data_IF_008550920707
#
_entry.id   IF_008550920707
#
_cell.length_a   1.000
_cell.length_b   1.000
_cell.length_c   1.000
_cell.angle_alpha   90.00
_cell.angle_beta   90.00
_cell.angle_gamma   90.00
#
_symmetry.space_group_name_H-M   'P 1'
#
loop_
_entity.id
_entity.type
_entity.pdbx_description
1 polymer ?
#
# COMPACT_ATOMS: atom_id res chain seq x y z
N UNK A 1 6.70 7.46 -16.45
CA UNK A 1 6.14 8.19 -15.18
C UNK A 1 6.32 6.48 -14.36
N UNK A 2 5.66 5.43 -14.81
CA UNK A 2 5.47 4.01 -14.29
C UNK A 2 7.11 3.31 -14.66
N UNK A 3 7.63 3.57 -15.70
CA UNK A 3 8.77 3.23 -16.50
C UNK A 3 10.33 3.83 -15.69
N UNK A 4 10.13 4.93 -14.97
CA UNK A 4 11.29 6.10 -14.12
C UNK A 4 11.06 5.24 -12.40
N UNK A 5 10.07 4.61 -12.15
CA UNK A 5 9.96 4.22 -11.02
C UNK A 5 10.69 2.51 -11.08
N UNK A 6 10.51 2.14 -12.17
CA UNK A 6 10.80 0.41 -12.83
C UNK A 6 12.27 0.43 -12.57
N UNK A 7 12.97 1.79 -13.48
CA UNK A 7 14.56 1.86 -13.28
C UNK A 7 15.17 2.12 -11.92
N UNK A 8 14.17 2.34 -10.85
CA UNK A 8 14.79 2.85 -9.70
C UNK A 8 14.81 1.68 -8.58
N UNK A 9 13.92 0.75 -8.35
CA UNK A 9 13.87 -0.57 -7.74
C UNK A 9 14.67 -1.57 -8.12
N UNK A 10 15.23 -1.85 -9.14
CA UNK A 10 15.89 -2.89 -9.86
C UNK A 10 17.21 -2.76 -10.30
N UNK A 11 18.28 -1.41 -9.50
CA UNK A 11 19.02 -1.24 -9.38
C UNK A 11 20.22 -1.75 -8.28
N UNK A 12 18.99 -1.30 -7.07
CA UNK A 12 19.99 -1.43 -5.66
C UNK A 12 18.94 -2.17 -4.61
N UNK A 13 20.11 -3.58 -4.15
CA UNK A 13 19.23 -4.40 -3.21
C UNK A 13 19.09 -3.40 -1.68
N UNK A 14 19.67 -2.45 -1.59
CA UNK A 14 19.18 -1.81 -0.40
C UNK A 14 17.93 -0.99 -0.61
N UNK A 15 17.69 -0.67 -1.63
CA UNK A 15 16.23 0.00 -2.06
C UNK A 15 14.88 -1.12 -1.71
N UNK A 16 15.28 -2.20 -2.63
CA UNK A 16 14.55 -3.32 -2.47
C UNK A 16 13.90 -3.46 -0.84
N UNK A 17 15.45 -3.97 -0.31
CA UNK A 17 15.14 -4.51 1.55
C UNK A 17 14.89 -3.59 2.30
N UNK A 18 14.44 -2.15 1.66
CA UNK A 18 13.73 -1.30 2.30
C UNK A 18 12.54 -1.19 2.40
N UNK A 19 12.13 -1.15 1.06
CA UNK A 19 10.47 -1.37 0.56
C UNK A 19 10.03 -2.91 1.49
N UNK A 20 10.56 -3.93 1.37
CA UNK A 20 10.10 -5.24 2.25
C UNK A 20 9.96 -4.93 3.68
N UNK A 21 11.02 -4.24 4.08
CA UNK A 21 11.14 -3.62 5.80
C UNK A 21 9.92 -2.96 5.86
N UNK A 22 9.35 -2.07 4.81
CA UNK A 22 8.16 -0.82 4.76
C UNK A 22 6.64 -1.79 4.92
N UNK A 23 6.92 -2.45 3.96
CA UNK A 23 5.56 -3.77 3.44
C UNK A 23 4.92 -4.26 4.91
N UNK A 24 6.05 -4.76 5.61
CA UNK A 24 5.94 -5.96 6.88
C UNK A 24 5.68 -5.20 7.96
N UNK A 25 5.55 -4.02 7.60
CA UNK A 25 5.54 -3.04 9.05
C UNK A 25 3.82 -3.77 9.47
N UNK A 26 3.54 -3.38 10.75
CA UNK A 26 2.30 -3.46 11.06
C UNK A 26 1.47 -2.51 11.06
N UNK A 27 0.08 -2.54 10.48
CA UNK A 27 -0.73 -1.36 9.79
C UNK A 27 -1.29 -0.28 10.89
N UNK A 28 -0.59 -0.84 12.21
CA UNK A 28 -0.92 0.54 13.24
C UNK A 28 -0.04 -0.04 14.52
N UNK A 29 0.47 0.71 15.22
CA UNK A 29 1.35 -0.04 16.56
C UNK A 29 0.58 -0.79 17.70
N UNK A 30 0.79 -2.09 17.85
CA UNK A 30 0.58 -3.37 18.13
C UNK A 30 -0.76 -3.96 16.95
N UNK A 31 -0.73 -3.68 16.33
CA UNK A 31 -1.49 -4.57 15.00
C UNK A 31 -0.68 -5.82 14.91
N UNK A 32 -1.18 -6.66 15.25
CA UNK A 32 -0.68 -8.16 15.18
C UNK A 32 -1.49 -9.10 13.87
N UNK A 33 -2.44 -8.61 13.54
CA UNK A 33 -3.29 -9.82 12.59
C UNK A 33 -3.04 -8.94 11.07
N UNK A 34 -2.55 -7.39 10.54
CA UNK A 34 -2.49 -6.90 9.50
C UNK A 34 -1.52 -6.40 9.45
N UNK A 35 -0.19 -6.56 8.55
CA UNK A 35 0.92 -6.00 8.38
C UNK A 35 0.42 -4.52 7.11
N UNK A 36 0.96 -3.44 6.88
CA UNK A 36 0.84 -2.73 5.46
C UNK A 36 0.22 -2.85 4.50
N UNK A 37 1.30 -4.32 3.86
CA UNK A 37 0.79 -4.81 2.76
C UNK A 37 -0.27 -5.80 2.61
N UNK A 38 -0.72 -6.50 3.83
CA UNK A 38 -1.84 -7.54 4.12
C UNK A 38 -3.10 -6.83 4.07
N UNK A 39 -2.92 -5.51 4.78
CA UNK A 39 -4.14 -4.86 4.41
C UNK A 39 -4.88 -4.16 3.01
N UNK A 40 -3.63 -3.54 1.97
CA UNK A 40 -3.78 -3.10 1.36
C UNK A 40 -4.17 -4.09 0.04
N UNK A 41 -3.26 -5.15 -0.22
CA UNK A 41 -4.01 -6.19 -0.99
C UNK A 41 -5.39 -6.51 -0.44
N UNK A 42 -5.74 -6.84 0.92
CA UNK A 42 -6.86 -6.87 0.83
C UNK A 42 -8.30 -5.84 0.78
N UNK A 43 -7.85 -4.72 0.57
CA UNK A 43 -8.45 -3.31 -0.07
C UNK A 43 -8.96 -3.59 -1.32
N UNK A 44 -7.90 -3.53 -2.10
CA UNK A 44 -7.77 -3.63 -3.19
C UNK A 44 -8.40 -4.80 -3.93
N UNK A 45 -8.27 -5.70 -3.25
CA UNK A 45 -9.44 -7.15 -3.68
C UNK A 45 -10.62 -6.88 -3.41
N UNK A 46 -10.85 -6.29 -2.76
CA UNK A 46 -12.77 -5.90 -2.73
C UNK A 46 -12.58 -4.61 -3.41
N UNK A 47 -11.68 -3.64 -3.79
CA UNK A 47 -12.15 -2.81 -4.63
C UNK A 47 -12.94 -3.27 -6.19
N UNK A 48 -11.48 -4.11 -6.50
CA UNK A 48 -11.71 -5.11 -7.85
C UNK A 48 -13.15 -5.74 -8.01
N UNK A 49 -13.10 -6.81 -6.87
CA UNK A 49 -13.93 -7.48 -6.76
C UNK A 49 -15.36 -6.85 -6.91
N UNK A 50 -15.56 -5.89 -6.41
CA UNK A 50 -17.17 -4.79 -6.51
C UNK A 50 -17.02 -3.78 -7.10
N UNK A 51 -15.88 -3.76 -8.07
CA UNK A 51 -15.90 -2.43 -8.71
C UNK A 51 -16.20 -1.35 -8.11
N UNK A 52 -15.05 -0.82 -7.49
CA UNK A 52 -15.34 0.43 -6.40
C UNK A 52 -13.93 1.41 -7.63
N UNK A 53 -15.20 2.49 -7.37
CA UNK A 53 -14.43 3.88 -8.52
C UNK A 53 -13.20 4.08 -7.73
N UNK A 54 -12.49 4.55 -8.48
CA UNK A 54 -10.79 5.12 -7.45
C UNK A 54 -11.27 6.15 -6.83
N UNK A 55 -12.14 7.11 -7.07
CA UNK A 55 -12.86 8.05 -6.16
C UNK A 55 -13.62 7.57 -4.67
N UNK A 56 -14.35 6.69 -4.72
CA UNK A 56 -14.83 6.34 -4.00
C UNK A 56 -14.33 5.51 -2.67
N UNK A 57 -13.13 4.80 -3.25
CA UNK A 57 -11.93 4.16 -2.52
C UNK A 57 -11.03 5.19 -2.07
N UNK A 58 -10.76 6.07 -2.62
CA UNK A 58 -10.07 6.80 -1.99
C UNK A 58 -10.53 7.51 -0.83
N UNK A 59 -12.29 8.16 -0.96
CA UNK A 59 -12.82 8.54 0.44
C UNK A 59 -12.99 7.38 1.43
N UNK A 60 -12.87 6.60 0.94
CA UNK A 60 -13.02 4.64 2.26
C UNK A 60 -10.90 5.33 2.45
N UNK A 61 -10.53 4.96 1.73
CA UNK A 61 -8.57 5.25 2.79
C UNK A 61 -9.05 6.50 3.51
N UNK A 62 -9.43 7.68 3.21
CA UNK A 62 -9.47 8.61 3.80
C UNK A 62 -10.08 8.41 5.10
N UNK A 63 -11.32 8.13 5.19
CA UNK A 63 -12.08 7.82 6.28
C UNK A 63 -11.64 6.44 7.19
N UNK A 64 -10.91 5.27 6.46
CA UNK A 64 -10.31 4.73 7.29
C UNK A 64 -8.89 4.99 7.95
N UNK A 65 -8.15 5.97 7.26
CA UNK A 65 -7.15 6.97 8.12
C UNK A 65 -7.48 7.77 9.50
N UNK A 66 -8.45 7.97 9.38
CA UNK A 66 -9.02 8.86 10.59
C UNK A 66 -9.78 7.90 11.90
N UNK A 67 -10.28 7.03 11.14
CA UNK A 67 -10.82 6.04 12.34
C UNK A 67 -9.91 5.11 13.03
N UNK A 68 -8.72 5.32 12.77
CA UNK A 68 -7.62 4.21 12.90
C UNK A 68 -6.34 4.60 14.15
N UNK A 69 -5.79 4.27 14.86
CA UNK A 69 -4.93 5.00 15.33
C UNK A 69 -3.94 6.13 14.39
N UNK A 70 -3.51 7.19 14.96
CA UNK A 70 -2.97 8.44 14.59
C UNK A 70 -1.63 8.19 13.91
N UNK A 71 -1.04 6.88 14.37
CA UNK A 71 0.17 6.45 13.49
C UNK A 71 -0.22 5.12 12.91
N UNK A 72 -1.36 5.07 12.24
CA UNK A 72 -1.19 3.68 11.13
C UNK A 72 -0.38 4.38 9.75
N UNK A 73 -0.43 3.28 9.08
CA UNK A 73 0.19 3.08 7.58
C UNK A 73 -0.48 3.35 7.00
N UNK A 74 -2.10 3.01 6.43
CA UNK A 74 -3.06 3.51 5.69
C UNK A 74 -2.27 4.92 4.50
N UNK A 75 -2.42 4.21 3.30
CA UNK A 75 -2.52 5.80 2.75
C UNK A 75 -3.63 6.48 2.09
N UNK A 76 -3.76 7.56 1.89
CA UNK A 76 -4.57 8.53 1.88
C UNK A 76 -5.65 8.80 0.52
N UNK A 77 -4.50 8.10 -0.41
CA UNK A 77 -4.99 8.09 -1.54
C UNK A 77 -4.94 6.62 -2.38
N UNK A 78 -5.56 6.39 -3.60
CA UNK A 78 -5.60 5.73 -4.22
C UNK A 78 -4.05 5.42 -4.89
N UNK A 79 -3.47 6.70 -5.43
CA UNK A 79 -2.84 6.53 -5.62
C UNK A 79 -1.56 6.13 -5.38
N UNK A 80 -1.92 6.88 -4.04
CA UNK A 80 -0.85 6.15 -2.97
C UNK A 80 -0.87 4.79 -2.51
N UNK A 81 -1.61 4.11 -2.77
CA UNK A 81 -1.83 3.02 -2.24
C UNK A 81 -1.22 2.35 -3.48
N UNK A 82 -1.42 2.58 -4.96
CA UNK A 82 -1.06 1.55 -6.00
C UNK A 82 0.15 1.85 -6.12
N UNK A 83 0.81 3.05 -5.98
CA UNK A 83 2.25 2.90 -5.88
C UNK A 83 3.00 1.93 -5.03
N UNK A 84 2.47 1.72 -3.82
CA UNK A 84 2.90 0.76 -2.80
C UNK A 84 2.81 -0.43 -3.34
N UNK A 85 1.82 -1.16 -3.74
CA UNK A 85 1.32 -2.01 -4.80
C UNK A 85 1.99 -2.52 -5.62
N UNK A 86 2.59 -1.83 -6.36
CA UNK A 86 3.08 -1.68 -8.04
C UNK A 86 4.79 -2.40 -7.09
N UNK A 87 5.57 -1.05 -6.59
CA UNK A 87 6.83 -1.54 -6.32
C UNK A 87 6.74 -3.19 -5.79
N UNK A 88 5.48 -4.03 -5.21
CA UNK A 88 5.68 -4.83 -4.45
C UNK A 88 5.55 -6.17 -5.60
N UNK A 89 4.40 -5.98 -6.25
CA UNK A 89 3.55 -6.48 -7.69
C UNK A 89 5.40 -6.42 -9.10
N UNK A 90 6.36 -6.23 -8.84
CA UNK A 90 7.26 -6.40 -9.66
C UNK A 90 7.85 -7.68 -10.02
N UNK A 91 7.30 -7.97 -10.81
CA UNK A 91 7.87 -9.88 -11.00
C UNK A 91 9.26 -9.22 -11.60
N UNK A 92 10.03 -10.17 -11.16
CA UNK A 92 11.32 -11.00 -11.20
C UNK A 92 11.64 -9.76 -12.42
#
# INVERSE_FOLDING_TARGET
>A
MVHDAYKHCTVDPKAFKALLKDAEKPLFPGCKKYTKLSALVKLFNIKGKYGWSDNSFSDLLSCLKDMLPVNNEIPTSFYEADWMTVDISCPW
#
